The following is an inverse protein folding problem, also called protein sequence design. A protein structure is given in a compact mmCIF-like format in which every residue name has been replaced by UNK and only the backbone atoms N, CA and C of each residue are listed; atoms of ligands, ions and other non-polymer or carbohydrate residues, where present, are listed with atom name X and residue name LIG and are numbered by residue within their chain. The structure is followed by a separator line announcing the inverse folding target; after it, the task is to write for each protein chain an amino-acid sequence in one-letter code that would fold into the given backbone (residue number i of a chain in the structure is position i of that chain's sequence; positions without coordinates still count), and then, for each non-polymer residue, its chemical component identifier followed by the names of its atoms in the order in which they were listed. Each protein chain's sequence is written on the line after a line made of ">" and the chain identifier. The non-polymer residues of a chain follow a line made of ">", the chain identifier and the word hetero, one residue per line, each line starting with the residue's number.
data_IF_333495916893
#
_entry.id   IF_333495916893
#
_cell.length_a   1.000
_cell.length_b   1.000
_cell.length_c   1.000
_cell.angle_alpha   90.00
_cell.angle_beta   90.00
_cell.angle_gamma   90.00
#
_symmetry.space_group_name_H-M   'P 1'
#
loop_
_entity.id
_entity.type
_entity.pdbx_description
1 polymer ?
#
# COMPACT_ATOMS: atom_id res chain seq x y z
N UNK A 1 13.57 16.54 10.86
CA UNK A 1 14.97 15.43 10.11
C UNK A 1 14.81 14.44 10.67
N UNK A 2 14.65 14.37 12.36
CA UNK A 2 14.87 13.06 12.70
C UNK A 2 14.12 12.08 12.22
N UNK A 3 12.51 12.50 12.18
CA UNK A 3 11.48 11.12 11.96
C UNK A 3 11.53 10.54 10.31
N UNK A 4 12.46 11.11 9.71
CA UNK A 4 12.54 10.52 8.39
C UNK A 4 14.22 9.18 9.16
N UNK A 5 14.52 9.40 9.83
CA UNK A 5 16.14 8.65 10.36
C UNK A 5 15.69 7.51 11.29
N UNK A 6 14.53 7.49 11.69
CA UNK A 6 13.64 6.93 12.58
C UNK A 6 13.16 5.77 11.42
N UNK A 7 12.51 6.24 10.53
CA UNK A 7 11.57 5.47 9.53
C UNK A 7 12.57 4.35 8.51
N UNK A 8 13.48 5.11 8.49
CA UNK A 8 14.55 4.43 7.78
C UNK A 8 15.46 3.54 8.51
N UNK A 9 15.31 3.44 9.89
CA UNK A 9 16.34 2.62 10.18
C UNK A 9 16.04 1.10 10.70
N UNK A 10 14.84 0.77 10.86
CA UNK A 10 14.14 -0.30 10.34
C UNK A 10 13.25 -0.60 8.72
N UNK A 11 13.94 -2.17 8.02
CA UNK A 11 13.07 -1.82 7.17
C UNK A 11 12.00 -2.70 7.08
N UNK A 12 11.26 -1.58 6.34
CA UNK A 12 9.57 -1.63 6.93
C UNK A 12 8.74 -3.25 6.82
N UNK A 13 9.68 -4.42 6.08
CA UNK A 13 9.28 -5.58 6.20
C UNK A 13 9.31 -6.28 7.65
N UNK A 14 10.86 -5.31 8.21
CA UNK A 14 10.49 -5.72 10.07
C UNK A 14 9.51 -5.18 10.81
N UNK A 15 8.84 -4.26 10.07
CA UNK A 15 8.18 -3.55 11.25
C UNK A 15 6.32 -3.63 10.65
N UNK A 16 5.98 -4.16 9.40
CA UNK A 16 4.90 -4.74 9.16
C UNK A 16 4.66 -5.97 8.96
N UNK A 17 5.65 -6.75 8.78
CA UNK A 17 5.63 -8.22 8.24
C UNK A 17 5.82 -8.44 6.39
N UNK A 18 5.68 -7.37 5.97
CA UNK A 18 6.11 -7.01 4.41
C UNK A 18 6.56 -6.47 3.85
N UNK A 19 6.76 -6.41 2.59
CA UNK A 19 7.39 -5.20 1.99
C UNK A 19 6.12 -3.89 1.89
N UNK A 20 6.44 -2.65 2.05
CA UNK A 20 5.35 -1.65 1.91
C UNK A 20 4.75 -1.82 0.34
N UNK A 21 5.50 -2.22 -0.34
CA UNK A 21 4.65 -2.06 -1.80
C UNK A 21 3.84 -3.48 -2.28
N UNK A 22 3.96 -4.57 -1.05
CA UNK A 22 2.93 -5.36 -0.99
C UNK A 22 1.75 -5.10 -0.52
N UNK A 23 1.87 -4.18 0.64
CA UNK A 23 1.22 -3.81 1.86
C UNK A 23 -0.07 -2.65 0.93
N UNK A 24 0.81 -1.80 -0.02
CA UNK A 24 -0.46 -0.72 -1.16
C UNK A 24 -1.22 -1.42 -2.28
N UNK A 25 -0.82 -2.87 -2.80
CA UNK A 25 -1.41 -3.73 -3.28
C UNK A 25 -2.36 -4.18 -2.65
N UNK A 26 -2.07 -4.76 -1.91
CA UNK A 26 -2.81 -5.61 -1.17
C UNK A 26 -4.58 -4.33 -0.61
N UNK A 27 -3.86 -3.46 -0.41
CA UNK A 27 -4.91 -2.46 -0.01
C UNK A 27 -5.71 -2.15 -1.22
N UNK A 28 -4.89 -1.86 -2.05
CA UNK A 28 -5.70 -1.56 -3.15
C UNK A 28 -6.66 -2.45 -3.71
N UNK A 29 -6.42 -3.70 -3.37
CA UNK A 29 -7.09 -5.06 -3.89
C UNK A 29 -8.20 -5.07 -3.22
N UNK A 30 -8.34 -4.85 -1.94
CA UNK A 30 -9.55 -5.05 -0.45
C UNK A 30 -10.19 -3.65 -0.93
N UNK A 31 -9.69 -2.38 -1.36
CA UNK A 31 -10.94 -1.40 -1.95
C UNK A 31 -11.59 -1.73 -2.76
N UNK A 32 -11.47 -2.20 -4.04
CA UNK A 32 -11.77 -2.94 -5.11
C UNK A 32 -12.81 -3.94 -4.67
N UNK A 33 -13.29 -4.89 -3.65
CA UNK A 33 -13.61 -5.42 -3.22
C UNK A 33 -13.03 -7.10 -2.87
N UNK A 34 -11.71 -7.06 -2.94
CA UNK A 34 -11.33 -8.52 -2.80
C UNK A 34 -10.83 -8.63 -4.76
N UNK A 35 -11.35 -8.16 -5.74
CA UNK A 35 -10.72 -8.76 -7.05
C UNK A 35 -11.09 -7.12 -7.53
N UNK A 36 -10.17 -7.10 -8.78
CA UNK A 36 -9.94 -6.46 -9.25
C UNK A 36 -8.71 -6.53 -10.53
N UNK A 37 -9.22 -6.10 -11.84
CA UNK A 37 -8.85 -6.58 -13.01
C UNK A 37 -6.84 -5.99 -12.79
N UNK A 38 -5.93 -6.77 -13.56
CA UNK A 38 -4.92 -6.33 -13.46
C UNK A 38 -4.13 -4.53 -14.38
N UNK A 39 -5.25 -4.69 -14.72
CA UNK A 39 -5.27 -3.73 -15.61
C UNK A 39 -5.84 -1.75 -14.93
N UNK A 40 -6.69 -2.38 -14.24
CA UNK A 40 -7.36 -0.88 -13.42
C UNK A 40 -6.28 -1.04 -12.42
N UNK A 41 -6.20 -2.27 -11.33
CA UNK A 41 -4.90 -2.20 -10.56
C UNK A 41 -3.86 -1.08 -10.85
N UNK A 42 -2.86 -1.51 -12.06
CA UNK A 42 -2.07 -0.55 -12.68
C UNK A 42 -2.17 0.59 -12.70
N UNK A 43 -3.67 0.97 -13.31
CA UNK A 43 -4.29 2.52 -13.15
C UNK A 43 -3.86 3.36 -12.35
N UNK A 44 -4.95 2.39 -11.19
CA UNK A 44 -5.20 2.78 -9.88
C UNK A 44 -3.63 3.34 -9.09
N UNK A 45 -2.94 2.64 -9.06
CA UNK A 45 -1.64 2.51 -8.36
C UNK A 45 -0.40 3.24 -9.24
N UNK A 46 -0.97 3.73 -10.42
CA UNK A 46 -0.17 4.39 -11.46
C UNK A 46 1.31 3.60 -11.72
N UNK A 47 1.65 2.69 -11.50
CA UNK A 47 2.47 1.33 -11.97
C UNK A 47 2.41 1.10 -13.64
N UNK A 48 3.53 1.03 -14.19
CA UNK A 48 3.38 0.57 -15.51
C UNK A 48 3.23 -0.94 -15.65
N UNK A 49 3.15 -1.50 -16.66
CA UNK A 49 2.28 -2.60 -16.88
C UNK A 49 3.82 -3.78 -16.47
N UNK A 50 4.88 -3.97 -16.63
CA UNK A 50 6.30 -4.56 -16.19
C UNK A 50 6.31 -4.58 -14.19
N UNK A 51 6.22 -3.88 -14.63
CA UNK A 51 6.66 -3.61 -12.98
C UNK A 51 5.55 -4.28 -11.86
N UNK A 52 4.23 -3.66 -12.31
CA UNK A 52 3.14 -4.44 -11.56
C UNK A 52 3.29 -5.82 -11.74
N UNK A 53 3.40 -6.41 -13.01
CA UNK A 53 4.25 -7.92 -13.33
C UNK A 53 4.97 -8.58 -11.98
N UNK A 54 6.13 -7.89 -12.12
CA UNK A 54 7.02 -8.39 -11.34
C UNK A 54 6.66 -8.51 -9.59
N UNK A 55 5.92 -7.03 -9.66
CA UNK A 55 5.52 -6.91 -7.86
C UNK A 55 4.07 -7.96 -7.78
N UNK A 56 3.28 -8.30 -8.17
CA UNK A 56 2.14 -9.15 -8.27
C UNK A 56 2.84 -10.70 -8.66
N UNK A 57 4.03 -10.96 -9.09
CA UNK A 57 4.77 -12.34 -9.00
C UNK A 57 5.38 -12.55 -7.64
N UNK A 58 5.93 -11.24 -7.39
CA UNK A 58 6.30 -11.59 -6.00
C UNK A 58 5.11 -11.56 -4.46
N UNK A 59 3.86 -11.38 -5.11
CA UNK A 59 2.86 -10.93 -3.90
C UNK A 59 2.37 -12.53 -4.12
N UNK A 60 2.13 -12.90 -5.36
CA UNK A 60 1.49 -14.65 -5.69
C UNK A 60 2.17 -15.33 -5.01
N UNK A 61 3.72 -15.53 -5.08
CA UNK A 61 4.47 -16.24 -4.14
C UNK A 61 4.43 -16.55 -3.08
N UNK A 62 3.92 -15.48 -2.34
CA UNK A 62 3.47 -15.30 -0.64
C UNK A 62 2.13 -15.84 -0.32
N UNK A 63 1.60 -16.25 -1.56
CA UNK A 63 0.50 -16.66 -1.08
C UNK A 63 -0.80 -15.89 -1.00
N UNK A 64 -0.30 -14.40 -1.23
CA UNK A 64 -1.20 -13.33 -0.76
C UNK A 64 -2.40 -12.89 -1.66
N UNK A 65 -2.30 -13.54 -2.84
CA UNK A 65 -3.11 -13.09 -3.93
C UNK A 65 -2.92 -14.10 -4.88
N UNK A 66 -4.15 -14.27 -5.78
CA UNK A 66 -3.85 -15.34 -7.07
C UNK A 66 -4.66 -14.43 -8.34
N UNK A 67 -3.92 -14.76 -9.02
CA UNK A 67 -4.31 -14.56 -10.73
C UNK A 67 -5.00 -14.92 -11.50
N UNK A 68 -6.04 -14.90 -11.67
CA UNK A 68 -7.10 -15.97 -12.39
C UNK A 68 -7.43 -14.76 -13.92
N UNK A 69 -7.93 -15.77 -14.76
CA UNK A 69 -8.31 -15.29 -16.09
C UNK A 69 -10.14 -14.85 -15.90
N UNK A 70 -10.06 -13.67 -16.39
CA UNK A 70 -11.29 -12.95 -16.26
C UNK A 70 -12.51 -14.37 -16.61
N UNK A 71 -13.83 -14.42 -15.61
CA UNK A 71 -15.01 -15.05 -16.45
C UNK A 71 -15.69 -14.10 -17.61
N UNK A 72 -15.72 -13.14 -17.96
CA UNK A 72 -16.15 -12.33 -18.67
C UNK A 72 -15.49 -12.24 -19.97
N UNK A 73 -13.64 -12.32 -19.94
CA UNK A 73 -13.02 -11.92 -20.86
C UNK A 73 -11.51 -12.51 -20.25
N UNK A 74 -11.54 -13.99 -21.03
CA UNK A 74 -10.52 -14.55 -20.98
C UNK A 74 -9.10 -14.21 -21.40
N UNK A 75 -9.24 -13.19 -21.88
CA UNK A 75 -7.89 -12.33 -21.80
C UNK A 75 -7.38 -11.77 -21.17
N UNK A 76 -8.08 -11.70 -19.91
CA UNK A 76 -7.67 -10.47 -19.26
C UNK A 76 -7.59 -11.22 -18.12
N UNK A 77 -6.36 -10.51 -17.20
CA UNK A 77 -5.91 -11.53 -15.58
C UNK A 77 -6.92 -10.48 -15.02
N UNK A 78 -7.15 -10.85 -13.41
CA UNK A 78 -7.61 -10.75 -12.67
C UNK A 78 -7.19 -11.11 -11.29
N UNK A 79 -6.73 -9.76 -10.52
CA UNK A 79 -6.06 -10.37 -9.27
C UNK A 79 -7.27 -10.32 -8.25
N UNK A 80 -6.64 -11.62 -7.29
CA UNK A 80 -8.04 -11.59 -6.38
C UNK A 80 -6.97 -12.29 -5.28
N UNK A 81 -7.72 -11.54 -3.94
CA UNK A 81 -7.02 -11.24 -2.70
C UNK A 81 -7.19 -13.01 -2.18
N UNK A 82 -6.50 -13.43 -1.56
CA UNK A 82 -6.70 -14.97 -0.63
C UNK A 82 -6.69 -14.93 0.61
N UNK A 83 -7.33 -15.88 1.32
CA UNK A 83 -7.55 -15.72 2.70
C UNK A 83 -6.39 -15.59 3.53
N UNK A 84 -5.01 -15.54 2.67
CA UNK A 84 -4.05 -15.34 3.52
C UNK A 84 -3.36 -14.04 3.39
N UNK A 85 -3.66 -13.39 1.96
CA UNK A 85 -3.51 -11.77 2.01
C UNK A 85 -4.79 -11.02 2.99
N UNK A 86 -5.75 -11.06 3.03
CA UNK A 86 -6.66 -10.64 4.25
C UNK A 86 -6.06 -10.71 5.20
N UNK A 87 -5.65 -11.63 6.00
CA UNK A 87 -4.97 -12.54 7.31
C UNK A 87 -3.66 -11.08 7.79
N UNK A 88 -2.81 -11.31 6.52
CA UNK A 88 -1.50 -10.64 6.47
C UNK A 88 -1.32 -9.35 6.45
N UNK A 89 -2.68 -8.56 5.49
CA UNK A 89 -2.67 -7.14 5.46
C UNK A 89 -3.22 -6.44 6.68
N UNK A 90 -4.24 -7.64 7.58
CA UNK A 90 -5.08 -6.90 8.84
C UNK A 90 -3.76 -7.44 9.81
N UNK A 91 -2.90 -7.50 9.88
CA UNK A 91 -2.07 -7.90 10.88
C UNK A 91 -1.08 -6.91 10.79
N UNK A 92 -0.68 -6.46 9.48
CA UNK A 92 0.30 -5.40 8.91
C UNK A 92 -0.39 -3.80 9.26
N UNK A 93 -1.38 -3.34 9.40
CA UNK A 93 -2.47 -2.51 10.02
C UNK A 93 -2.75 -2.59 11.01
N UNK A 94 -2.72 -3.43 11.83
CA UNK A 94 -2.48 -3.87 13.72
C UNK A 94 -0.97 -3.47 13.91
N UNK A 95 -0.14 -3.62 13.28
CA UNK A 95 1.40 -3.36 13.90
C UNK A 95 1.44 -1.74 13.08
N UNK A 96 1.26 -1.05 12.02
CA UNK A 96 1.03 0.17 11.36
C UNK A 96 0.07 0.92 13.05
N UNK A 97 -0.51 0.37 13.44
CA UNK A 97 -1.50 1.60 14.40
C UNK A 97 -0.53 1.28 15.72
N UNK A 98 -0.21 0.63 15.96
CA UNK A 98 1.05 -0.13 17.25
C UNK A 98 2.07 1.35 16.87
N UNK A 99 2.82 1.08 15.74
CA UNK A 99 3.68 2.23 15.48
C UNK A 99 3.42 3.52 15.38
N UNK A 100 2.15 3.45 15.12
CA UNK A 100 1.74 5.36 15.37
C UNK A 100 1.15 5.83 16.48
N UNK A 101 0.81 4.83 17.19
CA UNK A 101 0.85 4.87 18.52
C UNK A 101 2.18 5.55 19.60
N UNK A 102 2.98 4.18 19.11
CA UNK A 102 4.14 4.60 19.75
C UNK A 102 4.88 5.65 19.26
N UNK A 103 5.02 6.41 17.76
CA UNK A 103 5.76 7.46 17.23
C UNK A 103 4.47 8.69 18.08
N UNK A 104 3.63 8.88 18.03
CA UNK A 104 2.64 9.56 18.73
C UNK A 104 2.21 9.54 20.07
N UNK A 105 3.08 8.94 20.86
CA UNK A 105 3.00 8.74 22.22
C UNK A 105 3.08 10.00 23.26
N UNK A 106 3.08 11.47 22.41
CA UNK A 106 4.13 12.56 23.49
C UNK A 106 2.83 13.41 22.61
N UNK A 107 2.11 13.41 21.68
CA UNK A 107 1.10 14.21 21.45
C UNK A 107 -0.83 13.55 22.22
N UNK A 108 -1.31 14.56 22.74
CA UNK A 108 -2.49 14.57 23.05
C UNK A 108 -3.56 13.84 22.34
N UNK A 109 -5.01 13.56 22.41
CA UNK A 109 -5.99 12.91 21.53
C UNK A 109 -5.88 14.64 20.29
N UNK A 110 -6.05 15.53 20.76
CA UNK A 110 -6.57 16.92 20.29
C UNK A 110 -5.06 17.49 18.92
N UNK A 111 -4.33 17.07 19.32
CA UNK A 111 -3.28 17.43 19.49
C UNK A 111 -2.77 16.50 17.68
N UNK A 112 -2.87 15.05 17.99
CA UNK A 112 -3.57 13.88 17.65
C UNK A 112 -4.70 14.37 16.11
N UNK A 113 -5.54 14.72 16.50
CA UNK A 113 -6.64 15.40 15.41
C UNK A 113 -6.21 16.58 14.35
N UNK A 114 -5.30 17.54 15.05
CA UNK A 114 -5.14 18.11 14.35
C UNK A 114 -3.96 18.34 13.84
N UNK A 115 -2.97 17.11 13.92
CA UNK A 115 -1.61 16.39 12.98
C UNK A 115 -2.42 16.26 11.90
N UNK A 116 -3.32 15.05 11.95
CA UNK A 116 -4.22 14.59 11.06
C UNK A 116 -4.63 15.28 9.86
N UNK A 117 -5.80 15.99 10.29
CA UNK A 117 -6.18 17.24 9.98
C UNK A 117 -5.25 18.23 8.81
N UNK A 118 -3.71 18.13 9.43
CA UNK A 118 -2.85 19.06 8.36
C UNK A 118 -2.55 18.40 7.48
N UNK A 119 -2.11 16.87 7.44
CA UNK A 119 -1.62 16.26 6.83
C UNK A 119 -2.88 15.59 6.39
N UNK A 120 -3.81 15.46 6.00
CA UNK A 120 -5.13 15.68 5.01
C UNK A 120 -5.07 16.52 3.84
N UNK A 121 -4.94 17.68 5.00
CA UNK A 121 -4.89 19.36 3.99
C UNK A 121 -3.87 18.78 2.68
N UNK A 122 -3.06 18.65 3.28
CA UNK A 122 -1.41 18.38 2.64
C UNK A 122 -1.50 17.45 1.36
N UNK A 123 -2.25 16.41 1.67
CA UNK A 123 -2.35 15.34 0.40
C UNK A 123 -3.32 15.88 -0.38
N UNK A 124 -4.30 16.59 0.21
CA UNK A 124 -5.38 16.64 -0.63
C UNK A 124 -5.00 17.84 -1.76
N UNK A 125 -4.24 18.72 -1.25
CA UNK A 125 -3.93 19.69 -2.09
C UNK A 125 -2.86 19.29 -3.35
N UNK A 126 -2.01 18.02 -3.22
CA UNK A 126 -1.35 17.07 -4.58
C UNK A 126 -1.89 16.82 -4.77
N UNK A 127 -2.81 16.10 -4.59
CA UNK A 127 -3.98 15.26 -5.71
C UNK A 127 -4.98 16.41 -6.27
N UNK A 128 -5.12 17.30 -6.17
CA UNK A 128 -5.87 18.52 -6.55
C UNK A 128 -5.07 18.92 -8.02
N UNK A 129 -3.79 18.91 -7.83
CA UNK A 129 -2.75 19.47 -8.22
C UNK A 129 -2.09 18.53 -9.24
N UNK A 130 -2.50 17.17 -9.93
CA UNK A 130 -2.41 16.11 -10.53
C UNK A 130 -0.79 15.77 -10.22
N UNK A 131 -0.10 15.95 -9.25
CA UNK A 131 1.24 15.47 -8.60
C UNK A 131 1.06 14.14 -8.03
N UNK A 132 -0.03 13.09 -8.21
CA UNK A 132 -0.05 11.82 -8.26
C UNK A 132 1.71 10.77 -8.48
N UNK A 133 2.31 11.44 -9.37
CA UNK A 133 4.15 11.04 -9.82
C UNK A 133 4.77 10.71 -8.41
N UNK A 134 4.35 11.56 -7.54
CA UNK A 134 6.24 11.56 -6.38
C UNK A 134 5.72 10.47 -5.46
N UNK A 135 4.16 9.59 -4.62
CA UNK A 135 4.59 8.87 -3.95
C UNK A 135 5.03 7.36 -4.64
N UNK A 136 4.60 7.04 -5.70
CA UNK A 136 4.95 5.74 -6.07
C UNK A 136 6.96 6.14 -6.88
N UNK A 137 6.94 6.92 -7.06
CA UNK A 137 8.89 7.68 -7.42
C UNK A 137 8.99 7.19 -6.29
N UNK A 138 9.10 7.76 -5.15
CA UNK A 138 9.70 7.84 -3.87
C UNK A 138 10.29 6.88 -3.47
N UNK A 139 9.26 5.33 -3.37
CA UNK A 139 9.11 4.05 -3.07
C UNK A 139 9.93 3.46 -4.45
N UNK A 140 9.80 4.06 -5.79
CA UNK A 140 10.22 3.33 -6.60
C UNK A 140 12.38 3.48 -6.83
N UNK A 141 12.94 4.82 -5.97
CA UNK A 141 13.93 5.15 -5.84
C UNK A 141 14.74 4.80 -4.49
N UNK A 142 14.21 3.55 -3.94
CA UNK A 142 14.89 3.14 -2.69
C UNK A 142 14.75 1.93 -2.35
N UNK A 143 15.76 1.19 -4.29
CA UNK A 143 15.57 -0.14 -4.79
C UNK A 143 17.52 -0.24 -4.71
#
# INVERSE_FOLDING_TARGET
>A
MRLTRLIHRRETEDVIGMKLKHFIVLTQVRDFGGTVSQKALGESLNFDANNLVLLLNDIEIDDRIKRERDPADRRRHVVVMTKQGEKDLERAEELLETLEEDLLAGLDADERATLRGLLSSALETRCAKGDAHSLASAVASSS
#
